data_IF_333857652123
#
_entry.id   IF_333857652123
#
_cell.length_a   1.000
_cell.length_b   1.000
_cell.length_c   1.000
_cell.angle_alpha   90.00
_cell.angle_beta   90.00
_cell.angle_gamma   90.00
#
_symmetry.space_group_name_H-M   'P 1'
#
loop_
_entity.id
_entity.type
_entity.pdbx_description
1 polymer ?
#
# COMPACT_ATOMS: atom_id res chain seq x y z
N UNK A 1 -6.38 -78.94 86.10
CA UNK A 1 -6.23 -78.63 84.44
C UNK A 1 -8.21 -78.44 84.07
N UNK A 2 -7.80 -77.00 84.09
CA UNK A 2 -8.79 -76.42 82.99
C UNK A 2 -8.44 -74.71 82.79
N UNK A 3 -8.01 -74.30 81.94
CA UNK A 3 -7.49 -73.12 81.25
C UNK A 3 -8.76 -72.26 81.04
N UNK A 4 -8.83 -71.18 81.56
CA UNK A 4 -9.78 -70.67 80.77
C UNK A 4 -9.50 -69.88 79.42
N UNK A 5 -9.93 -69.78 78.50
CA UNK A 5 -9.64 -69.28 77.47
C UNK A 5 -10.42 -67.64 77.79
N UNK A 6 -9.65 -66.38 77.22
CA UNK A 6 -10.07 -65.12 77.65
C UNK A 6 -10.65 -64.78 76.02
N UNK A 7 -11.77 -64.23 76.41
CA UNK A 7 -12.45 -63.89 74.85
C UNK A 7 -12.15 -62.99 74.94
N UNK A 8 -11.72 -62.88 73.17
CA UNK A 8 -10.92 -61.56 72.16
C UNK A 8 -12.13 -60.50 72.15
N UNK A 9 -11.95 -59.58 73.23
CA UNK A 9 -12.95 -58.20 72.11
C UNK A 9 -12.32 -57.79 71.24
N UNK A 10 -12.88 -58.31 69.95
CA UNK A 10 -13.15 -56.98 68.64
C UNK A 10 -12.97 -55.59 68.62
N UNK A 11 -12.04 -55.22 69.12
CA UNK A 11 -12.15 -53.34 68.97
C UNK A 11 -12.92 -52.78 68.09
N UNK A 12 -13.56 -51.66 68.35
CA UNK A 12 -14.82 -50.97 66.97
C UNK A 12 -13.63 -50.91 65.86
N UNK A 13 -13.58 -50.95 65.20
CA UNK A 13 -12.97 -50.10 63.65
C UNK A 13 -13.12 -48.46 63.91
N UNK A 14 -12.29 -48.18 64.08
CA UNK A 14 -11.86 -46.65 63.62
C UNK A 14 -12.85 -46.50 62.79
N UNK A 15 -13.31 -45.42 62.47
CA UNK A 15 -13.54 -44.51 61.40
C UNK A 15 -12.88 -43.91 60.67
N UNK A 16 -12.45 -44.26 59.04
CA UNK A 16 -11.99 -43.36 58.38
C UNK A 16 -12.41 -42.38 58.12
N UNK A 17 -12.17 -41.44 58.57
CA UNK A 17 -12.51 -40.03 58.15
C UNK A 17 -12.17 -39.80 56.71
N UNK A 18 -13.40 -39.37 56.09
CA UNK A 18 -13.30 -39.36 54.70
C UNK A 18 -12.52 -38.35 54.41
N UNK A 19 -11.32 -38.40 53.11
CA UNK A 19 -10.58 -38.17 52.81
C UNK A 19 -10.71 -36.72 51.84
N UNK A 20 -10.87 -35.59 52.13
CA UNK A 20 -11.91 -34.37 51.17
C UNK A 20 -11.54 -34.67 49.79
N UNK A 21 -12.73 -34.38 49.03
CA UNK A 21 -12.31 -34.32 48.03
C UNK A 21 -11.95 -33.01 47.24
N UNK A 22 -10.66 -33.12 46.78
CA UNK A 22 -10.23 -31.54 46.14
C UNK A 22 -11.46 -30.93 45.08
N UNK A 23 -12.28 -30.35 45.02
CA UNK A 23 -12.88 -30.26 43.92
C UNK A 23 -12.61 -29.23 43.01
N UNK A 24 -12.71 -30.19 41.98
CA UNK A 24 -11.80 -29.35 40.50
C UNK A 24 -12.40 -28.17 40.38
N UNK A 25 -11.34 -27.01 40.38
CA UNK A 25 -11.70 -25.71 40.11
C UNK A 25 -12.51 -25.93 38.60
N UNK A 26 -13.64 -24.62 38.40
CA UNK A 26 -14.16 -24.53 36.90
C UNK A 26 -13.22 -24.30 35.92
N UNK A 27 -13.65 -25.16 34.62
CA UNK A 27 -12.83 -24.82 33.70
C UNK A 27 -12.46 -23.32 33.09
N UNK A 28 -13.88 -22.54 33.42
CA UNK A 28 -14.21 -21.00 33.15
C UNK A 28 -13.05 -20.23 33.91
N UNK A 29 -12.69 -20.38 35.23
CA UNK A 29 -11.50 -20.05 36.19
C UNK A 29 -9.93 -19.76 35.62
N UNK A 30 -9.75 -21.43 34.79
CA UNK A 30 -8.39 -21.58 34.90
C UNK A 30 -8.72 -20.96 33.48
N UNK A 31 -8.96 -21.31 32.40
CA UNK A 31 -9.16 -20.47 31.42
C UNK A 31 -8.89 -18.59 31.24
N UNK A 32 -9.47 -18.19 32.25
CA UNK A 32 -9.42 -16.60 32.49
C UNK A 32 -7.99 -16.63 33.13
N UNK A 33 -7.99 -17.14 34.19
CA UNK A 33 -6.01 -16.98 34.43
C UNK A 33 -5.33 -17.62 33.23
N UNK A 34 -5.32 -18.24 32.48
CA UNK A 34 -3.93 -18.52 31.34
C UNK A 34 -4.80 -17.43 30.54
N UNK A 35 -5.76 -16.70 30.06
CA UNK A 35 -6.02 -15.20 29.35
C UNK A 35 -5.25 -14.36 29.72
N UNK A 36 -5.17 -14.43 31.12
CA UNK A 36 -4.69 -13.02 31.88
C UNK A 36 -3.34 -12.64 31.77
N UNK A 37 -2.89 -14.51 32.31
CA UNK A 37 -1.25 -14.47 32.41
C UNK A 37 -0.51 -14.50 30.62
N UNK A 38 -1.28 -14.93 29.81
CA UNK A 38 -1.03 -14.95 28.39
C UNK A 38 -0.78 -13.60 27.61
N UNK A 39 -1.71 -12.78 28.13
CA UNK A 39 -2.00 -11.25 27.97
C UNK A 39 -0.79 -10.29 28.60
N UNK A 40 -0.23 -10.68 29.98
CA UNK A 40 0.88 -10.28 30.79
C UNK A 40 1.91 -10.25 30.13
N UNK A 41 2.18 -11.78 30.04
CA UNK A 41 3.92 -12.59 29.55
C UNK A 41 3.74 -11.50 27.99
N UNK A 42 2.53 -11.97 26.86
CA UNK A 42 2.64 -11.67 25.77
C UNK A 42 3.21 -9.89 25.47
N UNK A 43 1.87 -9.04 26.19
CA UNK A 43 1.89 -7.75 26.25
C UNK A 43 3.94 -7.49 26.25
N UNK A 44 4.14 -7.78 27.55
CA UNK A 44 5.38 -7.68 27.98
C UNK A 44 6.48 -7.83 26.77
N UNK A 45 6.21 -9.00 26.26
CA UNK A 45 7.31 -9.54 25.01
C UNK A 45 7.03 -8.66 24.04
N UNK A 46 5.90 -8.18 23.55
CA UNK A 46 5.65 -7.85 22.04
C UNK A 46 5.54 -6.27 22.36
N UNK A 47 5.94 -5.81 23.89
CA UNK A 47 5.73 -4.51 23.27
C UNK A 47 6.64 -3.41 22.75
N UNK A 48 8.04 -3.87 22.70
CA UNK A 48 8.65 -2.68 21.58
C UNK A 48 8.31 -3.23 20.64
N UNK A 49 8.08 -4.36 19.85
CA UNK A 49 7.59 -4.59 18.95
C UNK A 49 6.28 -3.81 18.26
N UNK A 50 5.01 -4.03 19.14
CA UNK A 50 3.92 -3.18 19.06
C UNK A 50 4.24 -1.86 18.59
N UNK A 51 4.94 -1.09 19.29
CA UNK A 51 5.55 0.03 19.70
C UNK A 51 6.10 0.38 18.24
N UNK A 52 7.03 -0.41 17.89
CA UNK A 52 7.68 0.06 16.25
C UNK A 52 6.90 -0.28 15.40
N UNK A 53 6.16 -1.00 14.91
CA UNK A 53 5.02 -1.72 14.16
C UNK A 53 3.86 -0.54 14.16
N UNK A 54 3.36 0.01 15.23
CA UNK A 54 2.63 0.99 15.65
C UNK A 54 2.78 2.19 15.00
N UNK A 55 4.10 2.66 15.42
CA UNK A 55 4.44 3.92 15.26
C UNK A 55 4.64 3.53 13.62
N UNK A 56 5.90 2.63 12.95
CA UNK A 56 5.84 2.49 11.86
C UNK A 56 4.62 2.60 10.51
N UNK A 57 3.67 1.73 10.67
CA UNK A 57 2.27 1.89 10.56
C UNK A 57 1.84 3.14 10.27
N UNK A 58 1.45 4.19 11.31
CA UNK A 58 1.39 5.03 11.86
C UNK A 58 1.50 5.76 10.79
N UNK A 59 3.64 6.36 10.71
CA UNK A 59 4.36 7.09 9.69
C UNK A 59 3.88 6.61 8.15
N UNK A 60 3.52 5.05 8.03
CA UNK A 60 3.19 4.93 6.71
C UNK A 60 2.28 5.09 6.26
N UNK A 61 1.41 6.07 7.01
CA UNK A 61 -0.30 6.16 6.08
C UNK A 61 -0.21 7.84 6.93
N UNK A 62 0.83 8.62 7.55
CA UNK A 62 0.98 9.76 7.32
C UNK A 62 2.47 10.26 7.19
N UNK A 63 2.63 10.33 5.59
CA UNK A 63 3.95 9.91 5.20
C UNK A 63 5.00 11.57 5.59
N UNK A 64 3.53 12.57 6.05
CA UNK A 64 4.25 14.11 6.03
C UNK A 64 4.51 14.17 7.72
N UNK A 65 3.93 13.14 8.47
CA UNK A 65 4.26 12.99 10.17
C UNK A 65 6.02 12.84 10.56
N UNK A 66 6.96 14.27 11.33
CA UNK A 66 8.10 13.77 11.08
C UNK A 66 8.83 13.81 10.28
N UNK A 67 8.93 14.44 8.98
CA UNK A 67 9.53 14.87 8.07
C UNK A 67 10.56 15.46 8.27
N UNK A 68 11.59 14.76 8.14
CA UNK A 68 12.97 15.93 7.63
C UNK A 68 13.47 16.81 6.97
N UNK A 69 12.32 16.82 6.15
CA UNK A 69 12.49 17.94 5.00
C UNK A 69 11.18 18.84 4.87
N UNK A 70 11.51 20.25 4.65
CA UNK A 70 10.52 21.41 4.71
C UNK A 70 9.55 20.69 3.67
N UNK A 71 7.86 20.76 4.44
CA UNK A 71 6.92 20.81 3.58
C UNK A 71 5.73 21.42 4.10
N UNK A 72 4.78 21.91 2.79
CA UNK A 72 3.90 23.07 2.83
C UNK A 72 2.22 22.23 2.07
N UNK A 73 1.83 22.29 3.29
CA UNK A 73 0.29 21.75 2.28
C UNK A 73 -0.09 23.27 1.59
N UNK A 74 -1.07 23.08 0.91
CA UNK A 74 -1.85 24.25 0.13
C UNK A 74 -3.12 24.18 -0.41
N UNK A 75 -4.27 24.88 -0.70
CA UNK A 75 -5.12 24.59 -0.87
C UNK A 75 -5.28 25.78 -2.15
N UNK A 76 -6.83 26.05 -2.08
CA UNK A 76 -7.74 27.21 -3.19
C UNK A 76 -7.26 28.49 -3.28
N UNK A 77 -6.56 28.83 -1.97
CA UNK A 77 -5.74 30.31 -2.54
C UNK A 77 -4.25 30.47 -3.32
N UNK A 78 -3.56 29.35 -3.13
CA UNK A 78 -2.46 29.34 -3.94
C UNK A 78 -2.41 28.87 -5.18
N UNK A 79 -3.74 27.86 -5.58
CA UNK A 79 -3.38 28.00 -7.28
C UNK A 79 -4.24 28.59 -7.67
N UNK A 80 -5.20 30.12 -6.90
CA UNK A 80 -5.96 30.85 -7.63
C UNK A 80 -5.21 31.37 -8.95
N UNK A 81 -6.04 31.86 -9.73
CA UNK A 81 -5.60 32.57 -11.65
C UNK A 81 -5.01 31.20 -12.32
N UNK A 82 -4.59 30.13 -11.59
CA UNK A 82 -3.80 28.97 -12.68
C UNK A 82 -4.67 28.15 -13.37
N UNK A 83 -4.16 27.29 -13.82
CA UNK A 83 -4.66 26.26 -14.83
C UNK A 83 -5.31 25.25 -14.25
N UNK A 84 -4.73 25.10 -13.46
CA UNK A 84 -5.13 24.44 -12.02
C UNK A 84 -6.41 24.67 -10.52
N UNK A 85 -6.84 26.21 -11.09
CA UNK A 85 -7.97 26.49 -10.11
C UNK A 85 -8.86 25.44 -10.40
N UNK A 86 -9.54 25.05 -11.61
CA UNK A 86 -11.03 24.69 -12.39
C UNK A 86 -10.33 23.77 -12.97
N UNK A 87 -10.40 22.54 -12.77
CA UNK A 87 -9.67 21.22 -13.35
C UNK A 87 -11.63 20.92 -14.19
N UNK A 88 -11.37 20.84 -15.26
CA UNK A 88 -12.90 20.08 -15.78
C UNK A 88 -13.11 18.96 -15.17
N UNK A 89 -14.03 18.62 -15.35
CA UNK A 89 -14.91 17.29 -14.94
C UNK A 89 -14.56 16.09 -15.83
N UNK A 90 -13.67 15.19 -15.09
CA UNK A 90 -13.58 13.91 -15.70
C UNK A 90 -14.13 13.05 -17.14
N UNK A 91 -15.44 13.61 -17.14
CA UNK A 91 -16.10 13.17 -17.75
C UNK A 91 -16.26 14.26 -19.38
N UNK A 92 -16.03 15.54 -19.08
CA UNK A 92 -15.93 16.40 -19.93
C UNK A 92 -14.48 16.28 -20.34
N UNK A 93 -13.50 15.75 -19.78
CA UNK A 93 -12.54 15.57 -20.52
C UNK A 93 -12.86 14.31 -21.31
N UNK A 94 -13.46 12.96 -20.72
CA UNK A 94 -13.66 11.69 -22.02
C UNK A 94 -14.41 12.05 -23.35
N UNK A 95 -15.23 12.99 -23.01
CA UNK A 95 -15.75 13.87 -24.16
C UNK A 95 -15.03 14.72 -25.14
N UNK A 96 -14.08 15.17 -24.67
CA UNK A 96 -13.20 15.59 -25.47
C UNK A 96 -12.16 14.60 -26.17
N UNK A 97 -11.82 13.31 -25.60
CA UNK A 97 -11.11 12.34 -26.21
C UNK A 97 -11.83 11.51 -27.11
N UNK A 98 -13.26 11.56 -26.79
CA UNK A 98 -13.94 10.94 -27.96
C UNK A 98 -14.01 11.25 -29.03
N UNK A 99 -14.45 13.11 -28.96
CA UNK A 99 -14.60 13.81 -29.65
C UNK A 99 -13.02 14.15 -30.66
N UNK A 100 -12.16 14.03 -30.04
CA UNK A 100 -10.72 14.11 -30.98
C UNK A 100 -10.24 12.57 -31.43
N UNK A 101 -11.14 11.72 -31.19
CA UNK A 101 -10.87 10.34 -31.84
C UNK A 101 -11.89 10.56 -32.97
N UNK A 102 -12.60 10.53 -32.93
CA UNK A 102 -13.86 10.40 -33.83
C UNK A 102 -13.72 11.59 -35.32
N UNK A 103 -13.40 12.87 -35.04
CA UNK A 103 -12.23 13.90 -35.53
C UNK A 103 -10.97 12.81 -36.53
N UNK A 104 -10.17 12.40 -35.82
CA UNK A 104 -9.51 11.15 -36.46
C UNK A 104 -10.32 10.20 -37.33
N UNK A 105 -10.99 9.37 -36.81
CA UNK A 105 -11.92 8.42 -37.52
C UNK A 105 -11.77 8.82 -39.35
N UNK A 106 -12.44 9.66 -39.56
CA UNK A 106 -12.46 10.94 -40.28
C UNK A 106 -13.78 10.06 -41.10
N UNK A 107 -14.35 9.00 -41.47
CA UNK A 107 -14.85 8.16 -42.22
C UNK A 107 -15.54 6.91 -41.18
N UNK A 108 -15.17 6.61 -40.20
CA UNK A 108 -15.59 5.28 -39.38
C UNK A 108 -17.09 5.54 -38.13
N UNK A 109 -17.49 4.05 -37.82
CA UNK A 109 -17.99 4.21 -37.04
C UNK A 109 -18.27 4.93 -35.64
N UNK A 110 -19.13 5.82 -35.30
CA UNK A 110 -19.31 6.94 -34.58
C UNK A 110 -18.74 6.47 -33.05
N UNK A 111 -17.31 6.39 -32.19
CA UNK A 111 -16.93 5.99 -30.81
C UNK A 111 -18.65 6.97 -29.88
N UNK A 112 -18.97 6.29 -28.83
CA UNK A 112 -19.87 7.17 -27.91
C UNK A 112 -19.20 6.89 -26.67
N UNK A 113 -19.24 7.75 -25.73
CA UNK A 113 -18.87 7.92 -24.35
C UNK A 113 -20.44 6.92 -23.77
N UNK A 114 -20.21 6.05 -22.82
CA UNK A 114 -20.73 5.21 -22.34
C UNK A 114 -20.74 5.51 -20.75
N UNK A 115 -21.65 5.21 -20.31
CA UNK A 115 -21.86 5.80 -18.37
C UNK A 115 -20.45 6.66 -18.13
N UNK A 116 -21.24 7.87 -18.38
CA UNK A 116 -20.10 9.31 -18.18
C UNK A 116 -20.18 8.88 -16.79
N UNK A 117 -21.49 9.15 -15.78
CA UNK A 117 -20.82 8.69 -14.15
C UNK A 117 -20.02 7.87 -13.88
N UNK A 118 -19.43 7.06 -14.50
CA UNK A 118 -18.36 6.00 -14.33
C UNK A 118 -16.89 6.42 -14.51
N UNK A 119 -16.74 7.75 -15.23
CA UNK A 119 -15.56 8.41 -15.83
C UNK A 119 -14.61 8.53 -14.52
N UNK A 120 -13.25 7.83 -14.45
CA UNK A 120 -12.61 8.63 -13.58
C UNK A 120 -11.11 8.38 -13.84
N UNK A 121 -10.12 9.01 -12.90
CA UNK A 121 -8.96 9.40 -13.39
C UNK A 121 -8.65 7.76 -12.08
N UNK A 122 -7.30 7.55 -12.67
CA UNK A 122 -6.90 6.46 -12.49
C UNK A 122 -6.24 6.42 -10.48
N UNK A 123 -5.64 8.01 -10.41
CA UNK A 123 -4.77 8.17 -8.97
C UNK A 123 -5.48 9.66 -9.00
N UNK A 124 -5.63 9.54 -7.47
CA UNK A 124 -6.50 11.24 -7.38
C UNK A 124 -4.69 12.29 -7.20
N UNK A 125 -3.64 12.21 -7.58
CA UNK A 125 -2.65 12.86 -7.75
C UNK A 125 -1.75 13.11 -8.83
N UNK A 126 -1.96 14.43 -9.34
CA UNK A 126 -0.39 14.68 -10.30
C UNK A 126 0.80 15.47 -10.11
N UNK A 127 2.01 14.43 -9.88
CA UNK A 127 3.39 14.70 -9.30
C UNK A 127 4.18 15.65 -10.69
N UNK A 128 5.04 16.71 -9.85
CA UNK A 128 5.99 17.80 -10.78
C UNK A 128 7.49 17.70 -10.05
N UNK A 129 8.27 17.88 -10.35
CA UNK A 129 9.64 18.09 -9.59
C UNK A 129 10.24 19.56 -10.34
N UNK A 130 10.79 20.13 -9.61
CA UNK A 130 11.43 21.41 -9.64
C UNK A 130 13.17 21.23 -9.04
N UNK A 131 13.84 21.29 -9.94
CA UNK A 131 15.52 21.54 -9.53
C UNK A 131 15.79 22.76 -9.54
N UNK A 132 16.28 22.66 -7.94
CA UNK A 132 17.15 24.20 -7.80
C UNK A 132 18.35 24.19 -6.96
N UNK A 133 18.97 24.28 -7.61
CA UNK A 133 20.69 23.98 -7.56
C UNK A 133 20.96 23.16 -6.59
N UNK A 134 21.22 22.35 -5.41
CA UNK A 134 21.35 21.71 -4.91
C UNK A 134 20.03 20.70 -4.11
N UNK A 135 19.11 21.35 -4.97
CA UNK A 135 17.62 20.80 -3.85
C UNK A 135 16.12 20.48 -5.18
N UNK A 136 15.83 19.29 -4.54
CA UNK A 136 15.12 19.03 -5.66
C UNK A 136 13.17 19.34 -4.56
N UNK A 137 12.45 20.00 -5.62
CA UNK A 137 11.11 20.04 -4.67
C UNK A 137 10.35 19.84 -5.25
N UNK A 138 9.93 18.88 -4.84
CA UNK A 138 8.09 18.04 -5.37
C UNK A 138 7.21 18.64 -5.06
N UNK A 139 6.27 18.73 -6.07
CA UNK A 139 5.06 19.60 -5.60
C UNK A 139 3.77 18.29 -6.59
N UNK A 140 2.90 18.13 -5.54
CA UNK A 140 1.74 17.24 -5.91
C UNK A 140 0.56 18.28 -5.38
N UNK A 141 -0.62 17.89 -6.75
CA UNK A 141 -1.71 18.46 -7.09
C UNK A 141 -2.52 17.43 -6.63
N UNK A 142 -3.57 17.61 -5.93
CA UNK A 142 -5.02 16.82 -5.63
C UNK A 142 -5.55 16.73 -7.03
N UNK A 143 -6.34 15.96 -7.73
CA UNK A 143 -7.08 16.21 -8.73
C UNK A 143 -8.41 16.26 -8.22
N UNK A 144 -9.03 15.90 -7.10
CA UNK A 144 -9.99 15.77 -6.91
C UNK A 144 -10.69 16.84 -6.09
N UNK A 145 -9.53 17.92 -5.60
CA UNK A 145 -9.42 18.65 -4.50
C UNK A 145 -8.65 19.85 -4.85
N UNK A 146 -9.15 20.85 -4.28
CA UNK A 146 -8.04 22.52 -4.94
C UNK A 146 -7.07 22.37 -4.10
N UNK A 147 -6.05 22.19 -3.95
CA UNK A 147 -4.85 22.11 -3.26
C UNK A 147 -3.73 20.94 -3.53
N UNK A 148 -2.56 20.54 -2.42
CA UNK A 148 -1.86 19.80 -2.99
C UNK A 148 -0.35 20.21 -1.49
N UNK A 149 0.62 19.75 -2.24
CA UNK A 149 1.81 19.45 -0.85
C UNK A 149 3.06 19.68 -1.97
N UNK A 150 3.68 20.74 -0.99
CA UNK A 150 5.11 21.04 -1.43
C UNK A 150 6.41 20.44 -0.50
N UNK A 151 7.01 19.74 -0.93
CA UNK A 151 8.45 19.06 -0.47
C UNK A 151 9.98 19.53 -1.12
N UNK A 152 10.49 19.93 -0.33
CA UNK A 152 12.00 20.29 -0.98
C UNK A 152 12.73 19.84 -0.02
N UNK A 153 13.32 18.36 -0.85
CA UNK A 153 14.70 17.20 -0.31
C UNK A 153 15.96 18.36 -0.75
N UNK A 154 17.07 17.33 -0.13
CA UNK A 154 18.52 17.50 -0.62
C UNK A 154 18.44 16.83 -2.06
N UNK A 155 18.69 17.40 -3.17
CA UNK A 155 18.90 16.74 -4.80
C UNK A 155 19.44 15.56 -4.43
N UNK A 156 19.12 14.43 -5.02
CA UNK A 156 19.94 13.39 -5.15
C UNK A 156 22.03 14.02 -5.57
N UNK A 157 22.73 13.47 -5.03
CA UNK A 157 24.11 14.21 -5.35
C UNK A 157 24.21 13.31 -7.20
N UNK A 158 24.03 14.32 -7.61
CA UNK A 158 24.13 13.05 -8.78
C UNK A 158 25.44 12.08 -8.65
N UNK A 159 25.14 10.79 -9.29
CA UNK A 159 25.93 9.45 -8.39
C UNK A 159 27.35 9.73 -8.96
N UNK A 160 28.24 10.32 -8.36
CA UNK A 160 29.78 9.98 -9.15
C UNK A 160 29.76 9.30 -9.76
N UNK A 161 29.87 9.71 -11.03
CA UNK A 161 30.08 8.00 -11.93
C UNK A 161 31.29 7.19 -11.08
N UNK A 162 30.43 6.21 -10.71
CA UNK A 162 30.56 5.12 -10.03
C UNK A 162 31.75 4.42 -10.98
N UNK A 163 33.31 4.78 -10.69
CA UNK A 163 33.86 4.02 -11.59
C UNK A 163 33.78 2.76 -11.34
N UNK A 164 33.13 2.30 -12.68
CA UNK A 164 32.63 0.54 -12.75
C UNK A 164 33.64 -0.60 -12.34
N UNK A 165 33.80 -1.22 -10.93
CA UNK A 165 34.21 -2.06 -10.36
C UNK A 165 34.84 -3.07 -11.30
N UNK A 166 36.35 -3.67 -11.68
CA UNK A 166 36.51 -3.97 -12.58
C UNK A 166 36.14 -5.03 -12.77
N UNK A 167 34.94 -5.85 -11.82
CA UNK A 167 34.41 -7.03 -12.05
C UNK A 167 32.71 -7.03 -12.71
N UNK A 168 32.20 -5.54 -12.61
CA UNK A 168 31.22 -4.84 -13.15
C UNK A 168 30.74 -5.20 -14.59
N UNK A 169 30.12 -6.62 -15.10
CA UNK A 169 29.75 -7.28 -16.21
C UNK A 169 28.06 -6.47 -16.13
N UNK A 170 27.70 -5.49 -16.83
CA UNK A 170 26.43 -5.36 -17.25
C UNK A 170 25.99 -3.61 -17.98
N UNK A 171 25.83 -3.68 -18.84
CA UNK A 171 25.57 -2.71 -19.95
C UNK A 171 25.00 -1.27 -19.74
N UNK A 172 25.73 -0.23 -19.97
CA UNK A 172 25.08 1.15 -19.67
C UNK A 172 24.52 0.69 -20.82
N UNK A 173 22.82 1.45 -20.83
CA UNK A 173 22.23 1.52 -21.34
C UNK A 173 21.18 3.10 -20.55
N UNK A 174 21.79 3.65 -20.81
CA UNK A 174 20.19 4.99 -20.70
C UNK A 174 19.24 4.77 -21.18
N UNK A 175 18.18 5.08 -20.36
CA UNK A 175 16.62 4.95 -21.21
C UNK A 175 15.63 4.54 -20.55
N UNK A 176 14.71 4.89 -19.54
CA UNK A 176 13.42 4.37 -18.97
C UNK A 176 12.84 2.83 -19.45
N UNK A 177 13.24 1.65 -18.70
CA UNK A 177 12.36 0.77 -18.85
C UNK A 177 11.51 0.54 -17.78
N UNK A 178 10.56 0.79 -17.44
CA UNK A 178 9.36 -0.15 -16.75
C UNK A 178 9.26 -1.20 -16.95
N UNK A 179 8.99 -1.93 -15.40
CA UNK A 179 8.18 -2.75 -15.54
C UNK A 179 8.98 -4.31 -14.94
N UNK A 180 8.65 -4.66 -13.64
CA UNK A 180 9.64 -5.86 -13.35
C UNK A 180 8.92 -7.17 -13.40
N UNK A 181 10.14 -8.14 -14.08
CA UNK A 181 9.43 -9.30 -14.42
C UNK A 181 10.20 -10.32 -12.81
N UNK A 182 9.30 -10.63 -12.15
CA UNK A 182 9.81 -11.80 -10.50
C UNK A 182 9.81 -12.75 -11.45
N UNK A 183 11.49 -13.17 -11.14
CA UNK A 183 12.75 -14.67 -11.58
C UNK A 183 12.51 -14.96 -9.99
N UNK A 184 11.53 -16.25 -9.80
CA UNK A 184 11.33 -16.97 -8.76
C UNK A 184 12.12 -18.07 -9.88
N UNK A 185 13.11 -18.60 -9.37
CA UNK A 185 13.70 -19.89 -9.80
C UNK A 185 13.01 -21.00 -9.19
N UNK A 186 12.76 -22.10 -10.18
CA UNK A 186 12.24 -23.64 -9.52
C UNK A 186 12.62 -24.33 -10.73
N UNK A 187 13.94 -25.43 -10.47
CA UNK A 187 14.38 -26.44 -11.32
C UNK A 187 13.04 -27.78 -11.57
N UNK A 188 13.34 -28.39 -12.42
CA UNK A 188 12.57 -29.80 -12.32
C UNK A 188 11.95 -29.33 -13.87
N UNK A 189 12.10 -30.51 -14.61
CA UNK A 189 12.83 -32.00 -15.28
C UNK A 189 11.50 -32.24 -15.55
N UNK A 190 11.22 -32.93 -16.95
CA UNK A 190 10.27 -33.83 -17.13
C UNK A 190 10.49 -33.48 -18.80
N UNK A 191 11.66 -34.45 -19.52
CA UNK A 191 11.68 -34.28 -21.16
C UNK A 191 10.18 -35.21 -21.42
N UNK A 192 9.50 -34.94 -22.28
CA UNK A 192 8.13 -35.37 -22.52
C UNK A 192 7.83 -34.79 -24.06
N UNK A 193 8.19 -35.61 -25.13
CA UNK A 193 7.81 -35.64 -26.62
C UNK A 193 5.88 -34.53 -26.62
N UNK A 194 5.80 -33.78 -27.86
CA UNK A 194 4.59 -33.22 -27.70
C UNK A 194 4.25 -33.50 -29.53
N UNK A 195 3.37 -33.96 -29.82
CA UNK A 195 3.09 -34.24 -31.09
C UNK A 195 2.58 -32.46 -32.23
N UNK A 196 2.92 -32.54 -33.12
CA UNK A 196 2.10 -31.15 -33.87
C UNK A 196 0.61 -31.42 -34.09
N UNK A 197 0.77 -29.76 -33.94
CA UNK A 197 -1.33 -29.77 -34.56
C UNK A 197 -1.45 -29.45 -35.80
N UNK A 198 -2.14 -30.63 -36.26
CA UNK A 198 -2.83 -30.31 -37.99
C UNK A 198 -3.44 -29.56 -37.84
N UNK A 199 -3.43 -28.24 -38.84
CA UNK A 199 -3.85 -27.95 -39.45
C UNK A 199 -5.63 -27.30 -38.89
N UNK A 200 -6.26 -26.24 -38.71
CA UNK A 200 -6.93 -25.86 -38.58
C UNK A 200 -7.75 -24.48 -39.54
N UNK A 201 -8.84 -24.71 -39.54
CA UNK A 201 -9.14 -23.37 -40.78
C UNK A 201 -9.04 -22.17 -40.51
N UNK A 202 -8.58 -20.85 -41.18
CA UNK A 202 -8.63 -19.98 -41.30
C UNK A 202 -9.94 -19.31 -41.05
N UNK A 203 -10.57 -19.48 -40.09
CA UNK A 203 -11.85 -18.45 -39.36
C UNK A 203 -11.12 -16.88 -39.87
N UNK A 204 -12.11 -16.46 -40.86
CA UNK A 204 -12.95 -14.81 -41.31
C UNK A 204 -13.00 -13.94 -40.13
N UNK A 205 -12.07 -13.87 -39.28
CA UNK A 205 -12.32 -12.58 -38.37
C UNK A 205 -11.91 -11.48 -39.29
N UNK A 206 -13.21 -9.84 -39.11
CA UNK A 206 -13.24 -9.19 -39.87
C UNK A 206 -12.07 -8.21 -39.25
N UNK A 207 -11.34 -7.66 -40.30
CA UNK A 207 -9.96 -6.67 -40.06
C UNK A 207 -10.18 -5.94 -38.76
N UNK A 208 -9.10 -5.65 -37.90
CA UNK A 208 -9.55 -4.59 -36.89
C UNK A 208 -8.83 -3.70 -37.50
N UNK A 209 -9.37 -2.43 -37.58
CA UNK A 209 -8.99 -1.12 -37.95
C UNK A 209 -7.80 -1.01 -37.86
N UNK A 210 -7.56 -0.15 -38.77
CA UNK A 210 -5.66 -0.30 -38.34
C UNK A 210 -5.30 0.53 -37.58
N UNK A 211 -4.29 0.28 -35.96
CA UNK A 211 -4.03 1.57 -35.25
C UNK A 211 -3.73 2.68 -35.58
N UNK A 212 -4.38 3.61 -35.30
CA UNK A 212 -4.46 5.37 -35.28
C UNK A 212 -2.83 5.87 -34.77
N UNK A 213 -1.64 6.26 -35.16
CA UNK A 213 -0.35 6.36 -34.71
C UNK A 213 -0.20 7.97 -34.59
N UNK A 214 0.01 7.98 -33.42
CA UNK A 214 0.19 9.62 -32.85
C UNK A 214 -0.51 9.77 -31.29
N UNK A 215 -0.36 11.15 -30.58
CA UNK A 215 -0.60 11.48 -29.63
C UNK A 215 -1.84 12.10 -29.98
N UNK A 216 -3.11 11.72 -29.04
CA UNK A 216 -3.90 12.35 -29.10
C UNK A 216 -3.49 14.02 -28.72
N UNK A 217 -3.81 14.82 -29.71
CA UNK A 217 -3.84 16.69 -28.68
C UNK A 217 -5.32 16.80 -28.39
N UNK A 218 -5.31 16.87 -26.89
CA UNK A 218 -6.47 17.77 -26.60
C UNK A 218 -5.89 19.34 -26.62
N UNK A 219 -6.88 19.89 -25.94
CA UNK A 219 -6.90 21.26 -25.81
C UNK A 219 -6.55 21.35 -23.99
N UNK A 220 -5.58 22.09 -23.52
CA UNK A 220 -5.35 21.97 -22.37
C UNK A 220 -5.00 20.26 -21.40
N UNK A 221 -3.56 20.08 -22.08
CA UNK A 221 -3.76 18.79 -21.16
C UNK A 221 -3.40 18.94 -19.99
N UNK A 222 -3.52 17.65 -19.29
CA UNK A 222 -3.11 17.86 -17.12
C UNK A 222 -2.14 18.71 -17.14
N UNK A 223 -0.94 17.94 -17.68
CA UNK A 223 0.54 18.13 -17.76
C UNK A 223 1.13 19.53 -17.98
N UNK A 224 0.64 20.04 -19.05
CA UNK A 224 0.41 21.68 -18.88
C UNK A 224 -0.01 21.94 -18.17
N UNK A 225 -1.41 21.97 -17.54
CA UNK A 225 -1.79 22.84 -16.31
C UNK A 225 -1.11 22.82 -15.36
N UNK A 226 -0.67 21.48 -15.17
CA UNK A 226 0.52 21.20 -13.72
C UNK A 226 1.69 21.96 -14.08
N UNK A 227 2.45 22.06 -15.02
CA UNK A 227 3.59 23.01 -15.57
C UNK A 227 3.21 24.05 -15.32
N UNK A 228 2.21 24.56 -15.42
CA UNK A 228 2.01 26.27 -15.65
C UNK A 228 1.79 26.76 -14.20
N UNK A 229 0.70 25.68 -13.50
CA UNK A 229 0.71 26.23 -12.39
C UNK A 229 1.57 26.12 -11.51
N UNK A 230 2.93 25.17 -11.25
CA UNK A 230 3.82 25.69 -10.40
C UNK A 230 4.67 26.34 -9.94
N UNK A 231 4.91 26.97 -10.64
CA UNK A 231 5.59 28.06 -10.70
C UNK A 231 4.70 29.07 -9.22
N UNK A 232 3.75 29.48 -9.95
CA UNK A 232 3.07 30.23 -9.11
C UNK A 232 2.45 29.57 -7.76
N UNK A 233 2.54 28.32 -7.34
CA UNK A 233 2.39 27.76 -6.20
C UNK A 233 3.84 27.69 -5.53
N UNK A 234 4.91 27.71 -6.23
CA UNK A 234 6.00 27.85 -5.39
C UNK A 234 5.93 29.22 -5.08
N UNK A 235 6.16 30.31 -5.39
CA UNK A 235 6.14 31.52 -5.08
C UNK A 235 5.37 31.85 -3.77
N UNK A 236 4.06 31.21 -3.85
CA UNK A 236 2.85 31.47 -2.79
C UNK A 236 3.30 30.87 -1.35
N UNK A 237 3.80 29.77 -1.94
CA UNK A 237 4.43 28.73 -1.06
C UNK A 237 5.71 29.20 -0.07
N UNK A 238 6.13 30.10 -0.54
CA UNK A 238 7.92 30.24 -0.39
C UNK A 238 8.95 29.52 -0.42
N UNK A 239 8.84 28.59 -1.88
CA UNK A 239 9.53 28.17 -2.24
C UNK A 239 10.54 28.52 -3.31
N UNK A 240 11.73 28.48 -3.87
CA UNK A 240 12.38 28.86 -5.11
C UNK A 240 11.50 28.01 -6.05
N UNK A 241 11.59 29.09 -7.24
CA UNK A 241 11.33 28.48 -8.75
C UNK A 241 12.38 27.90 -9.75
N UNK A 242 12.48 27.54 -10.61
CA UNK A 242 12.89 26.98 -11.10
C UNK A 242 12.65 25.38 -12.61
N UNK A 243 13.75 24.83 -13.34
CA UNK A 243 13.39 24.01 -14.49
C UNK A 243 12.21 23.23 -13.65
N UNK A 244 10.35 23.31 -14.35
CA UNK A 244 9.49 22.27 -13.94
C UNK A 244 10.02 21.57 -14.81
N UNK A 245 9.92 20.27 -14.26
CA UNK A 245 9.48 18.34 -14.97
C UNK A 245 8.30 17.99 -14.60
N UNK A 246 7.37 17.68 -14.86
CA UNK A 246 6.22 17.17 -14.61
C UNK A 246 6.61 15.70 -14.82
N UNK A 247 6.32 14.79 -13.59
CA UNK A 247 6.64 13.28 -13.36
C UNK A 247 5.72 12.31 -13.64
N UNK A 248 4.54 12.58 -13.29
CA UNK A 248 3.74 12.30 -13.84
C UNK A 248 2.15 12.89 -13.43
N UNK A 249 1.16 12.47 -14.28
CA UNK A 249 -0.14 12.96 -14.22
C UNK A 249 -1.37 11.73 -14.39
N UNK A 250 -2.72 12.01 -13.43
CA UNK A 250 -3.32 10.58 -13.63
C UNK A 250 -3.97 10.31 -15.06
N UNK A 251 -3.87 8.66 -15.10
CA UNK A 251 -4.72 8.47 -16.63
C UNK A 251 -5.77 8.41 -16.41
N UNK A 252 -6.88 8.97 -17.60
CA UNK A 252 -8.60 8.97 -17.39
C UNK A 252 -9.01 7.37 -18.09
N UNK A 253 -9.63 6.77 -16.96
CA UNK A 253 -10.65 5.51 -17.39
C UNK A 253 -11.56 5.53 -17.63
N UNK A 254 -12.63 5.60 -18.69
CA UNK A 254 -14.10 5.74 -19.04
C UNK A 254 -14.29 4.17 -20.08
N UNK A 255 -16.05 4.27 -20.22
CA UNK A 255 -16.47 3.15 -21.00
C UNK A 255 -16.63 4.22 -22.94
N UNK A 256 -16.15 3.39 -23.45
CA UNK A 256 -16.97 3.88 -25.10
C UNK A 256 -17.61 2.67 -25.70
N UNK A 257 -18.24 3.25 -26.58
CA UNK A 257 -19.33 1.99 -27.39
C UNK A 257 -18.68 2.14 -28.18
N UNK A 258 -18.23 1.37 -29.87
CA UNK A 258 -17.91 1.68 -30.99
C UNK A 258 -19.59 1.22 -32.08
N UNK A 259 -20.53 1.32 -31.10
CA UNK A 259 -22.01 0.89 -32.19
C UNK A 259 -22.37 -0.73 -31.60
N UNK A 260 -21.02 -1.34 -31.49
CA UNK A 260 -21.30 -3.09 -31.38
C UNK A 260 -20.63 -3.73 -30.42
N UNK A 261 -20.26 -3.25 -29.67
CA UNK A 261 -19.28 -3.44 -28.07
C UNK A 261 -18.90 -2.65 -27.46
N UNK A 262 -18.91 -2.46 -26.13
CA UNK A 262 -18.35 -1.59 -25.19
C UNK A 262 -17.00 -1.82 -24.87
N UNK A 263 -15.69 -0.92 -24.91
CA UNK A 263 -14.51 -0.81 -24.69
C UNK A 263 -14.58 -0.14 -23.24
N UNK A 264 -13.33 -0.91 -22.51
CA UNK A 264 -12.94 -0.14 -20.96
C UNK A 264 -11.33 0.80 -22.31
N UNK A 265 -11.81 2.14 -22.14
CA UNK A 265 -10.57 2.83 -22.71
C UNK A 265 -9.98 3.67 -21.36
N UNK A 266 -8.43 3.70 -21.84
CA UNK A 266 -7.44 4.37 -20.88
C UNK A 266 -6.65 5.37 -21.73
N UNK A 267 -6.87 6.70 -21.12
CA UNK A 267 -6.16 7.87 -22.42
C UNK A 267 -5.12 8.41 -20.80
N UNK A 268 -3.68 8.10 -21.38
CA UNK A 268 -2.70 8.37 -20.60
C UNK A 268 -2.27 10.09 -20.64
N UNK A 269 -2.73 11.07 -20.04
CA UNK A 269 -2.70 12.53 -20.39
C UNK A 269 -1.41 13.19 -20.41
N UNK A 270 -0.22 12.34 -20.07
CA UNK A 270 1.25 12.72 -19.75
C UNK A 270 1.97 12.68 -21.48
N UNK A 271 0.97 11.24 -22.09
CA UNK A 271 1.60 11.25 -23.39
C UNK A 271 0.44 11.58 -24.49
N UNK A 272 -0.72 11.13 -24.06
CA UNK A 272 -1.62 11.76 -25.26
C UNK A 272 -2.03 10.55 -25.78
N UNK A 273 -1.78 8.95 -25.37
CA UNK A 273 -1.87 8.23 -26.00
C UNK A 273 -3.25 7.10 -25.52
N UNK A 274 -4.00 6.38 -26.03
CA UNK A 274 -5.34 6.29 -25.77
C UNK A 274 -5.29 4.45 -26.14
N UNK A 275 -5.75 3.44 -25.31
CA UNK A 275 -5.03 1.98 -25.07
C UNK A 275 -7.27 1.40 -24.66
N UNK A 276 -7.59 0.69 -25.42
CA UNK A 276 -8.42 -0.14 -25.30
C UNK A 276 -8.74 -0.88 -25.01
N UNK A 277 -9.40 -1.86 -23.63
CA UNK A 277 -9.84 -3.39 -24.20
C UNK A 277 -11.18 -3.65 -24.06
N UNK A 278 -11.72 -4.72 -24.85
CA UNK A 278 -12.98 -4.77 -24.38
C UNK A 278 -13.59 -5.65 -23.30
N UNK A 279 -14.76 -5.02 -22.90
CA UNK A 279 -15.33 -5.09 -21.54
C UNK A 279 -16.12 -6.74 -21.12
N UNK A 280 -15.90 -7.92 -23.21
CA UNK A 280 -16.76 -8.83 -22.68
C UNK A 280 -15.10 -9.87 -23.13
N UNK A 281 -13.84 -9.35 -22.70
CA UNK A 281 -12.80 -9.91 -22.54
C UNK A 281 -13.06 -10.48 -21.08
N UNK A 282 -13.05 -11.83 -21.32
CA UNK A 282 -12.60 -12.38 -19.80
C UNK A 282 -11.51 -11.69 -19.61
N UNK A 283 -11.81 -10.91 -17.92
CA UNK A 283 -10.05 -10.51 -17.32
C UNK A 283 -9.51 -11.83 -17.31
N UNK A 284 -7.88 -11.43 -17.38
CA UNK A 284 -6.96 -12.34 -17.19
C UNK A 284 -7.07 -12.81 -16.04
N UNK A 285 -7.12 -14.24 -15.55
CA UNK A 285 -7.76 -15.06 -14.39
C UNK A 285 -6.53 -14.54 -13.61
N UNK A 286 -5.88 -13.67 -13.65
CA UNK A 286 -4.80 -13.03 -12.87
C UNK A 286 -5.32 -11.78 -11.80
N UNK A 287 -5.88 -11.30 -11.94
CA UNK A 287 -6.46 -9.78 -11.95
C UNK A 287 -6.91 -9.28 -10.21
N UNK A 288 -7.33 -10.32 -9.55
CA UNK A 288 -7.19 -10.30 -7.98
C UNK A 288 -7.26 -11.43 -7.42
N UNK A 289 -6.24 -12.38 -7.54
CA UNK A 289 -5.88 -13.82 -6.70
C UNK A 289 -6.11 -13.13 -5.08
N UNK A 290 -6.67 -13.89 -3.85
CA UNK A 290 -6.83 -13.70 -2.90
C UNK A 290 -5.73 -12.92 -1.92
N UNK A 291 -4.57 -13.65 -2.38
CA UNK A 291 -3.11 -13.46 -1.88
C UNK A 291 -2.82 -11.90 -3.00
N UNK A 292 -3.12 -11.61 -3.65
CA UNK A 292 -2.93 -10.45 -4.18
C UNK A 292 -3.90 -9.23 -4.33
N UNK A 293 -5.20 -9.27 -3.71
CA UNK A 293 -5.84 -8.37 -2.87
C UNK A 293 -5.80 -8.15 -1.35
N UNK A 294 -5.28 -9.37 -0.63
CA UNK A 294 -5.31 -8.81 0.12
C UNK A 294 -3.80 -8.09 0.77
N UNK A 295 -2.78 -8.60 -0.03
CA UNK A 295 -1.28 -7.66 -0.22
C UNK A 295 -1.34 -6.48 -0.64
N UNK A 296 -2.59 -6.23 -1.70
CA UNK A 296 -2.45 -5.01 -2.00
C UNK A 296 -3.67 -3.81 -0.74
N UNK A 297 -4.97 -4.41 -0.18
CA UNK A 297 -5.10 -4.12 0.41
C UNK A 297 -3.96 -3.45 1.99
N UNK A 298 -3.41 -4.66 2.25
CA UNK A 298 -2.47 -4.04 3.41
C UNK A 298 -1.87 -3.44 3.17
N UNK A 299 -0.99 -3.16 1.72
CA UNK A 299 0.35 -1.91 1.48
C UNK A 299 -0.18 -0.37 0.90
N UNK A 300 -2.12 -0.90 1.22
CA UNK A 300 -2.71 0.40 1.04
C UNK A 300 -2.96 1.46 2.07
N UNK A 301 -1.86 2.70 2.29
CA UNK A 301 -2.18 3.77 2.94
C UNK A 301 -1.98 5.00 2.24
N UNK A 302 -2.16 5.93 3.51
CA UNK A 302 -2.20 7.39 2.97
C UNK A 302 -3.38 7.72 3.23
N UNK A 303 -3.82 9.36 3.67
CA UNK A 303 -5.40 9.68 3.73
C UNK A 303 -5.29 9.74 1.83
N UNK A 304 -6.89 9.50 1.44
CA UNK A 304 -6.69 10.22 0.19
C UNK A 304 -7.70 11.96 0.22
N UNK A 305 -7.95 12.57 -0.67
CA UNK A 305 -8.33 13.86 -0.57
C UNK A 305 -9.83 13.69 -0.54
N UNK A 306 -10.61 12.62 -0.75
CA UNK A 306 -12.02 12.43 -0.21
C UNK A 306 -12.12 11.21 0.47
N UNK A 307 -13.59 11.51 1.44
CA UNK A 307 -13.86 10.31 2.35
C UNK A 307 -15.05 9.38 1.59
N UNK A 308 -13.86 8.48 1.06
CA UNK A 308 -14.20 7.20 0.11
C UNK A 308 -13.25 5.56 1.21
N UNK A 309 -14.05 4.73 0.06
CA UNK A 309 -13.43 3.79 0.90
C UNK A 309 -11.93 3.09 1.94
N UNK A 310 -11.21 3.73 1.11
CA UNK A 310 -9.82 4.20 1.36
C UNK A 310 -9.59 5.29 2.40
N UNK A 311 -10.43 6.01 2.44
CA UNK A 311 -10.14 6.91 3.42
C UNK A 311 -10.73 6.15 4.61
N UNK A 312 -11.50 5.67 4.74
CA UNK A 312 -11.98 4.79 6.00
C UNK A 312 -10.77 3.64 6.58
N UNK A 313 -10.63 2.84 5.34
CA UNK A 313 -9.72 2.08 5.39
C UNK A 313 -8.45 2.47 6.07
N UNK A 314 -8.09 3.88 5.99
CA UNK A 314 -7.01 4.99 6.93
C UNK A 314 -7.02 4.69 7.93
N UNK A 315 -8.70 5.01 8.43
CA UNK A 315 -8.69 5.09 9.58
C UNK A 315 -9.00 3.54 10.23
N UNK A 316 -9.37 2.77 9.85
CA UNK A 316 -9.29 1.06 10.75
C UNK A 316 -7.43 1.44 10.42
N UNK A 317 -6.51 1.39 9.79
CA UNK A 317 -5.22 1.25 10.57
C UNK A 317 -4.84 2.44 11.68
N UNK A 318 -4.56 3.47 11.16
CA UNK A 318 -4.77 4.33 12.46
C UNK A 318 -4.99 3.66 13.75
N UNK A 319 -6.39 3.25 14.00
CA UNK A 319 -7.36 2.67 15.02
C UNK A 319 -6.51 1.29 15.16
N UNK A 320 -6.01 0.60 14.51
CA UNK A 320 -5.25 -0.81 14.93
C UNK A 320 -3.77 -0.55 15.55
N UNK A 321 -2.89 0.72 15.10
CA UNK A 321 -1.25 0.91 15.30
C UNK A 321 -1.88 1.41 16.75
N UNK A 322 -3.16 2.47 17.15
CA UNK A 322 -3.28 2.68 18.06
C UNK A 322 -3.37 1.63 19.30
N UNK A 323 -4.72 0.54 19.20
CA UNK A 323 -5.19 -0.69 19.95
C UNK A 323 -4.06 -1.24 19.71
N UNK A 324 -3.08 -1.99 18.77
CA UNK A 324 -1.57 -2.90 19.32
C UNK A 324 -1.13 -1.72 20.62
N UNK A 325 -0.25 -1.03 20.32
CA UNK A 325 0.37 0.06 21.87
C UNK A 325 -0.42 0.10 22.83
N UNK A 326 -1.46 0.84 22.73
CA UNK A 326 -2.58 0.33 24.47
C UNK A 326 -2.67 -1.37 24.76
N UNK A 327 -2.73 -2.50 24.03
CA UNK A 327 -2.25 -3.44 24.43
C UNK A 327 -1.32 -4.03 24.88
N UNK A 328 -0.09 -3.59 24.73
CA UNK A 328 1.57 -3.83 25.07
C UNK A 328 1.23 -3.10 26.10
N UNK A 329 0.98 -1.87 26.34
CA UNK A 329 0.87 -0.66 27.52
C UNK A 329 -0.06 -1.16 28.77
N UNK A 330 -0.94 -1.89 28.37
CA UNK A 330 -1.74 -2.86 29.27
C UNK A 330 -1.56 -3.84 29.70
N UNK A 331 -0.60 -4.73 29.37
CA UNK A 331 0.37 -5.76 29.66
C UNK A 331 1.25 -5.46 31.00
N UNK A 332 2.01 -4.11 30.56
CA UNK A 332 2.97 -3.46 31.71
C UNK A 332 1.93 -3.16 33.04
N UNK A 333 1.25 -2.79 32.71
CA UNK A 333 0.03 -2.44 33.56
C UNK A 333 -0.84 -3.54 34.83
N UNK A 334 -0.75 -4.43 34.02
CA UNK A 334 -1.28 -5.95 34.53
C UNK A 334 0.27 -6.13 35.36
N UNK A 335 1.35 -6.49 34.58
CA UNK A 335 2.11 -7.04 35.61
C UNK A 335 2.90 -6.30 36.08
N UNK A 336 2.89 -4.69 36.46
CA UNK A 336 3.19 -4.00 37.49
C UNK A 336 2.08 -4.22 38.63
N UNK A 337 0.88 -4.57 38.52
CA UNK A 337 -0.17 -4.67 39.27
C UNK A 337 0.45 -6.41 40.14
N UNK A 338 0.69 -7.18 39.43
CA UNK A 338 0.87 -8.76 39.82
C UNK A 338 2.24 -8.49 40.49
N UNK A 339 2.54 -8.22 41.97
CA UNK A 339 3.56 -8.73 42.70
C UNK A 339 4.63 -9.85 42.25
N UNK A 340 4.13 -10.55 42.02
CA UNK A 340 4.40 -11.98 42.52
C UNK A 340 5.25 -12.21 40.86
N UNK A 341 4.73 -11.84 39.65
CA UNK A 341 5.34 -11.92 38.26
C UNK A 341 6.43 -10.78 38.03
N UNK A 342 6.86 -9.81 39.18
CA UNK A 342 7.86 -8.77 38.92
C UNK A 342 9.19 -9.38 38.25
N UNK A 343 9.64 -9.62 38.80
CA UNK A 343 10.76 -10.81 38.13
C UNK A 343 10.74 -11.41 36.85
N UNK A 344 10.16 -12.36 36.77
CA UNK A 344 10.10 -13.05 35.56
C UNK A 344 9.78 -11.67 34.49
N UNK A 345 8.92 -11.25 34.41
CA UNK A 345 8.35 -10.11 33.86
C UNK A 345 9.32 -9.05 33.45
N UNK A 346 10.11 -8.29 34.33
CA UNK A 346 11.44 -7.97 34.13
C UNK A 346 12.33 -8.27 33.18
N UNK A 347 12.72 -9.70 33.34
CA UNK A 347 13.90 -10.52 32.62
C UNK A 347 13.41 -10.40 31.42
N UNK A 348 12.09 -10.97 31.05
CA UNK A 348 11.31 -11.00 29.75
C UNK A 348 11.17 -9.67 28.89
N UNK A 349 11.04 -8.78 29.54
CA UNK A 349 11.41 -7.26 28.93
C UNK A 349 12.17 -6.97 28.34
N UNK A 350 13.38 -7.23 29.44
CA UNK A 350 14.53 -6.84 28.99
C UNK A 350 15.20 -7.63 27.60
N UNK A 351 15.30 -8.97 27.83
CA UNK A 351 15.27 -9.88 26.78
C UNK A 351 14.57 -9.29 25.39
N UNK A 352 13.26 -8.74 25.78
CA UNK A 352 12.51 -8.23 24.07
C UNK A 352 12.92 -7.05 23.82
N UNK A 353 13.57 -6.15 24.79
CA UNK A 353 14.12 -5.03 24.25
C UNK A 353 15.64 -4.94 23.85
N UNK A 354 16.45 -6.33 24.36
CA UNK A 354 17.98 -6.53 23.78
C UNK A 354 17.55 -6.88 22.33
N UNK A 355 16.50 -8.03 21.87
CA UNK A 355 16.52 -8.70 20.81
C UNK A 355 15.87 -7.73 19.65
N UNK A 356 14.96 -6.63 20.38
CA UNK A 356 14.59 -5.70 19.46
C UNK A 356 15.56 -4.33 18.78
N UNK A 357 16.67 -3.92 20.15
CA UNK A 357 17.35 -3.24 19.74
C UNK A 357 18.67 -3.94 18.69
N UNK A 358 19.13 -4.96 19.00
CA UNK A 358 19.90 -6.03 18.36
C UNK A 358 19.47 -5.97 16.75
N UNK A 359 18.01 -6.35 16.75
CA UNK A 359 17.68 -6.61 15.09
C UNK A 359 17.83 -5.14 14.67
N UNK A 360 17.14 -3.93 15.46
CA UNK A 360 17.29 -2.41 14.83
C UNK A 360 18.63 -1.94 14.24
N UNK A 361 19.55 -1.97 14.96
CA UNK A 361 20.96 -2.08 14.84
C UNK A 361 21.56 -2.82 13.62
N UNK A 362 21.12 -4.00 13.61
CA UNK A 362 21.40 -5.12 12.07
C UNK A 362 20.59 -4.42 11.18
N UNK A 363 20.09 -4.03 11.23
CA UNK A 363 18.58 -3.36 9.85
C UNK A 363 19.19 -2.12 9.23
N UNK A 364 19.38 -1.49 10.60
CA UNK A 364 20.28 -0.22 10.05
C UNK A 364 21.33 -0.30 9.43
N UNK A 365 22.49 -1.14 9.90
CA UNK A 365 23.48 -1.72 9.08
C UNK A 365 23.60 -2.06 7.90
N UNK A 366 22.31 -2.32 7.43
CA UNK A 366 21.49 -3.36 6.04
C UNK A 366 21.31 -2.19 5.36
N UNK A 367 20.72 -1.19 5.81
CA UNK A 367 19.97 0.07 4.95
C UNK A 367 20.75 1.40 4.78
N UNK A 368 22.31 1.62 5.51
CA UNK A 368 23.01 2.27 5.80
C UNK A 368 23.52 2.58 4.49
N UNK A 369 23.80 3.61 3.46
CA UNK A 369 25.03 3.38 2.34
C UNK A 369 26.11 3.26 2.87
N UNK A 370 26.90 2.24 2.50
CA UNK A 370 28.19 2.56 2.58
C UNK A 370 29.60 2.92 2.32
#
# INVERSE_FOLDING_TARGET
>A
MSVAEPTEQLAPAAARTPVPRVARRPMRKRAMHLVRRGHLYFGLFLLPWVILYGATGFLFNHPTAFSDAPFVSFGASEIRDTPMESLPAPSAIAEQVVQALNERAKEGKPYALVEPEKVKYTRDFAFATVKVDDREVSVLFDVTNPGGTVRSRPAPVAAKVEEKAPFAIGSAKGGATKGGGNRGGGGGGGRGERPAPKGGEKSDAPAAAAPMTGPLALPDPMHERVKAAVPVVLERTGFQGGEVKVSSVPDLSFLMSDGTKTWRVSYNAMEGTVSGASTDAAPPADELSTRRFLTRLHLTHGFPGGQNAKWFWAVIVDAMAFVMVFWGVSGIFMWWQLKATRKLGFVVLLFSVGVATALGLGMHDVLSPR
#
